data_IF_023011390806
#
_entry.id   IF_023011390806
#
_cell.length_a   1.000
_cell.length_b   1.000
_cell.length_c   1.000
_cell.angle_alpha   90.00
_cell.angle_beta   90.00
_cell.angle_gamma   90.00
#
_symmetry.space_group_name_H-M   'P 1'
#
loop_
_entity.id
_entity.type
_entity.pdbx_description
1 polymer ?
#
# COMPACT_ATOMS: atom_id res chain seq x y z
N UNK A 1 18.59 -16.46 -10.65
CA UNK A 1 17.54 -16.41 -9.81
C UNK A 1 17.82 -15.59 -8.20
N UNK A 2 19.02 -16.45 -7.96
CA UNK A 2 18.82 -16.45 -5.95
C UNK A 2 18.87 -14.72 -5.74
N UNK A 3 19.82 -14.07 -6.36
CA UNK A 3 19.38 -12.50 -5.68
C UNK A 3 17.91 -11.53 -6.00
N UNK A 4 16.92 -11.91 -7.15
CA UNK A 4 15.60 -11.47 -7.04
C UNK A 4 14.90 -11.81 -5.70
N UNK A 5 14.83 -12.53 -5.08
CA UNK A 5 14.13 -12.99 -3.90
C UNK A 5 15.00 -12.19 -2.59
N UNK A 6 16.48 -11.92 -2.79
CA UNK A 6 16.47 -10.81 -1.79
C UNK A 6 16.74 -9.27 -2.20
N UNK A 7 16.58 -8.86 -3.13
CA UNK A 7 15.93 -7.94 -3.47
C UNK A 7 14.30 -7.57 -3.61
N UNK A 8 13.60 -8.40 -3.57
CA UNK A 8 12.66 -8.67 -2.78
C UNK A 8 11.77 -8.35 -1.43
N UNK A 9 12.89 -9.00 -0.78
CA UNK A 9 13.00 -8.92 0.59
C UNK A 9 13.25 -7.63 0.93
N UNK A 10 14.48 -7.02 0.44
CA UNK A 10 15.32 -6.03 0.77
C UNK A 10 13.98 -4.73 0.61
N UNK A 11 13.24 -4.64 -0.59
CA UNK A 11 11.82 -3.94 -0.85
C UNK A 11 11.03 -4.23 0.36
N UNK A 12 10.53 -5.10 0.86
CA UNK A 12 9.22 -5.56 1.50
C UNK A 12 9.63 -4.92 2.80
N UNK A 13 10.73 -4.94 3.45
CA UNK A 13 11.04 -4.24 4.75
C UNK A 13 10.83 -3.08 4.97
N UNK A 14 11.26 -1.74 4.06
CA UNK A 14 10.82 -0.99 4.15
C UNK A 14 9.38 -0.30 3.67
N UNK A 15 8.75 -0.77 2.47
CA UNK A 15 7.27 -0.82 2.31
C UNK A 15 6.18 -1.18 3.26
N UNK A 16 6.63 -2.07 4.04
CA UNK A 16 5.86 -2.26 5.79
C UNK A 16 6.13 -1.17 6.86
N UNK A 17 7.03 -0.86 7.00
CA UNK A 17 7.49 0.70 7.54
C UNK A 17 6.61 1.70 7.05
N UNK A 18 6.16 1.89 5.52
CA UNK A 18 5.41 2.62 5.24
C UNK A 18 3.83 2.55 4.97
N UNK A 19 3.79 1.17 5.20
CA UNK A 19 1.95 0.71 5.02
C UNK A 19 1.15 1.08 6.38
N UNK A 20 2.04 1.59 7.45
CA UNK A 20 1.60 1.63 8.76
C UNK A 20 1.17 0.81 9.49
N UNK A 21 1.19 -0.53 9.27
CA UNK A 21 1.46 -1.91 10.20
C UNK A 21 1.91 -1.99 11.42
N UNK A 22 3.29 -1.36 11.17
CA UNK A 22 3.67 -1.34 12.51
C UNK A 22 3.75 0.27 13.20
N UNK A 23 3.73 1.17 12.36
CA UNK A 23 4.19 2.68 12.77
C UNK A 23 2.35 3.10 12.44
N UNK A 24 1.81 4.14 13.39
CA UNK A 24 0.83 4.77 12.87
C UNK A 24 1.36 5.88 11.85
N UNK A 25 1.81 5.83 10.60
CA UNK A 25 2.00 6.97 10.29
C UNK A 25 1.75 8.29 9.90
N UNK A 26 0.09 7.91 9.64
CA UNK A 26 -0.47 9.04 8.96
C UNK A 26 -1.47 9.80 10.00
N UNK A 27 -1.87 8.53 11.10
CA UNK A 27 -2.33 9.16 12.31
C UNK A 27 -1.53 10.05 13.72
N UNK A 28 -0.19 10.42 13.34
CA UNK A 28 0.83 10.56 14.16
C UNK A 28 1.24 11.93 13.97
N UNK A 29 0.67 13.14 14.62
CA UNK A 29 1.31 14.12 14.25
C UNK A 29 2.41 14.67 13.80
N UNK A 30 3.09 14.05 14.31
CA UNK A 30 5.06 14.03 14.99
C UNK A 30 5.80 13.61 13.66
N UNK A 31 4.81 12.89 12.41
CA UNK A 31 5.87 12.13 11.07
C UNK A 31 5.93 13.55 10.26
N UNK A 32 7.39 13.60 9.55
CA UNK A 32 7.08 14.57 8.39
C UNK A 32 6.14 13.95 7.45
N UNK A 33 5.59 15.32 7.04
CA UNK A 33 4.91 14.93 5.74
C UNK A 33 5.36 14.57 4.66
N UNK A 34 6.94 14.54 4.17
CA UNK A 34 7.22 14.26 3.01
C UNK A 34 7.14 12.60 3.25
N UNK A 35 7.24 12.01 4.59
CA UNK A 35 6.86 10.60 4.43
C UNK A 35 5.81 10.03 4.60
N UNK A 36 4.71 10.91 4.93
CA UNK A 36 3.08 10.61 4.95
C UNK A 36 2.58 10.52 3.61
N UNK A 37 2.97 11.45 2.11
CA UNK A 37 2.77 11.57 1.25
C UNK A 37 3.47 10.72 0.72
N UNK A 38 4.47 10.22 0.71
CA UNK A 38 5.19 9.08 0.10
C UNK A 38 4.38 7.57 0.22
N UNK A 39 3.79 7.59 1.80
CA UNK A 39 3.07 6.42 2.13
C UNK A 39 1.92 5.91 1.49
N UNK A 40 1.46 7.05 0.93
CA UNK A 40 -0.06 6.91 -0.29
C UNK A 40 0.31 6.66 -1.11
N UNK A 41 1.79 6.31 -1.97
CA UNK A 41 2.13 5.68 -3.05
C UNK A 41 1.83 4.20 -2.62
N UNK A 42 1.80 3.88 -1.69
CA UNK A 42 2.02 2.02 -1.34
C UNK A 42 0.59 1.66 -1.00
N UNK A 43 0.26 0.55 -2.02
CA UNK A 43 -0.98 0.13 -2.02
C UNK A 43 -1.40 -0.40 -0.58
N UNK A 44 -0.48 -1.31 0.19
CA UNK A 44 -0.79 -1.26 1.48
C UNK A 44 -1.15 -0.74 2.39
N UNK A 45 -1.17 0.58 2.13
CA UNK A 45 -1.41 1.81 3.15
C UNK A 45 -2.79 1.82 3.66
N UNK A 46 -3.95 1.84 2.75
CA UNK A 46 -4.80 1.93 2.28
C UNK A 46 -5.15 0.66 2.37
N UNK A 47 -4.87 -0.65 2.01
CA UNK A 47 -5.83 -1.62 2.96
C UNK A 47 -5.41 -1.93 4.41
N UNK A 48 -4.28 -1.36 5.20
CA UNK A 48 -4.20 -1.77 6.80
C UNK A 48 -4.92 -0.29 7.19
N UNK A 49 -5.16 0.63 6.96
CA UNK A 49 -5.89 1.81 7.20
C UNK A 49 -7.23 1.66 7.15
N UNK A 50 -7.84 1.42 5.89
CA UNK A 50 -9.34 0.68 5.49
C UNK A 50 -9.42 -0.42 6.59
N UNK A 51 -9.04 -1.64 6.90
CA UNK A 51 -9.14 -2.17 7.83
C UNK A 51 -9.27 -1.96 9.05
N UNK A 52 -8.25 -1.49 9.51
CA UNK A 52 -8.45 -0.71 10.87
C UNK A 52 -9.59 0.23 11.22
N UNK A 53 -9.91 1.21 10.34
CA UNK A 53 -10.90 1.98 10.04
C UNK A 53 -12.22 1.41 10.27
N UNK A 54 -12.48 0.32 9.61
CA UNK A 54 -13.80 -0.23 9.82
C UNK A 54 -13.54 -1.18 10.72
N UNK A 55 -12.91 -1.45 11.61
CA UNK A 55 -12.70 -2.20 12.71
C UNK A 55 -12.88 -1.59 13.99
N UNK A 56 -11.92 -0.85 14.29
CA UNK A 56 -12.14 0.45 15.21
C UNK A 56 -13.39 1.71 15.38
N UNK A 57 -13.72 1.92 13.82
CA UNK A 57 -14.26 2.99 14.11
C UNK A 57 -13.94 4.02 14.37
N UNK A 58 -12.86 4.69 14.77
CA UNK A 58 -12.14 5.94 15.94
C UNK A 58 -11.41 6.26 15.08
N UNK A 59 -10.81 7.12 14.30
CA UNK A 59 -9.98 8.07 13.98
C UNK A 59 -9.27 6.85 12.74
N UNK A 60 -9.49 7.76 11.29
CA UNK A 60 -9.26 7.62 10.33
C UNK A 60 -8.79 8.82 9.38
N UNK A 61 -7.67 8.35 8.96
CA UNK A 61 -6.88 9.36 7.63
C UNK A 61 -7.92 9.63 6.54
N UNK A 62 -8.95 8.33 6.29
CA UNK A 62 -9.86 8.84 5.10
C UNK A 62 -10.89 7.95 5.51
N UNK A 63 -11.86 7.98 5.04
CA UNK A 63 -13.48 7.40 5.25
C UNK A 63 -13.00 5.92 4.57
N UNK A 64 -13.43 4.75 5.36
CA UNK A 64 -13.35 3.54 4.88
C UNK A 64 -13.83 3.15 3.43
N UNK A 65 -14.79 4.00 2.96
CA UNK A 65 -15.09 3.52 1.96
C UNK A 65 -14.19 4.15 0.89
N UNK A 66 -13.34 5.31 0.97
CA UNK A 66 -12.30 5.50 0.12
C UNK A 66 -11.23 4.85 -0.39
N UNK A 67 -10.45 4.53 1.16
CA UNK A 67 -9.64 3.30 0.88
C UNK A 67 -10.04 2.00 -0.11
N UNK A 68 -11.10 1.50 0.35
CA UNK A 68 -11.83 0.24 -0.65
C UNK A 68 -11.83 0.56 -2.16
N UNK A 69 -12.40 1.71 -1.98
CA UNK A 69 -12.40 2.11 -3.13
C UNK A 69 -11.14 2.11 -4.04
N UNK A 70 -9.96 2.73 -3.86
CA UNK A 70 -8.83 2.87 -3.89
C UNK A 70 -7.84 1.35 -3.95
N UNK A 71 -8.00 1.00 -3.19
CA UNK A 71 -7.64 -0.82 -3.55
C UNK A 71 -8.85 -1.07 -4.35
N UNK A 72 -9.46 -1.31 -4.75
CA UNK A 72 -10.09 -1.76 -5.80
C UNK A 72 -9.52 -1.11 -6.97
N UNK A 73 -9.45 0.15 -7.17
CA UNK A 73 -8.63 0.93 -8.47
C UNK A 73 -7.41 0.63 -8.72
N UNK A 74 -6.39 0.27 -7.47
CA UNK A 74 -5.27 -0.18 -8.08
C UNK A 74 -4.58 -1.84 -8.19
N UNK A 75 -5.92 -2.90 -8.14
CA UNK A 75 -6.02 -3.99 -8.26
C UNK A 75 -6.33 -3.99 -9.65
N UNK A 76 -7.09 -3.73 -10.47
CA UNK A 76 -7.97 -3.57 -11.19
C UNK A 76 -6.48 -2.64 -12.21
N UNK A 77 -5.54 -1.55 -12.11
CA UNK A 77 -4.77 -1.39 -12.71
C UNK A 77 -3.54 -2.34 -12.58
N UNK A 78 -3.09 -2.72 -11.94
CA UNK A 78 -2.37 -4.03 -11.31
C UNK A 78 -2.29 -5.19 -12.39
N UNK A 79 -4.24 -5.69 -12.51
CA UNK A 79 -4.12 -7.06 -13.26
C UNK A 79 -4.38 -5.91 -14.44
N UNK A 80 -4.88 -5.23 -14.90
CA UNK A 80 -4.41 -5.15 -16.43
C UNK A 80 -2.97 -4.89 -16.93
N UNK A 81 -2.60 -3.98 -15.83
CA UNK A 81 -1.01 -3.95 -16.46
C UNK A 81 -0.36 -5.18 -16.44
N UNK A 82 -0.14 -6.19 -15.75
CA UNK A 82 0.15 -7.56 -15.14
C UNK A 82 -0.48 -8.34 -16.63
N UNK A 83 -1.75 -8.39 -17.37
CA UNK A 83 -2.30 -9.26 -18.29
C UNK A 83 -1.41 -8.53 -19.49
N UNK A 84 -1.67 -7.32 -19.44
CA UNK A 84 -0.99 -6.79 -20.86
C UNK A 84 0.34 -7.38 -21.01
N UNK A 85 1.43 -7.39 -19.56
CA UNK A 85 3.05 -7.49 -19.26
C UNK A 85 3.06 -9.18 -20.01
N UNK A 86 2.50 -9.62 -18.97
CA UNK A 86 1.97 -10.79 -19.59
C UNK A 86 2.28 -11.40 -20.66
N UNK A 87 0.51 -11.28 -21.65
CA UNK A 87 0.16 -11.58 -23.00
C UNK A 87 1.60 -10.67 -23.73
N UNK A 88 2.16 -9.72 -23.51
CA UNK A 88 3.99 -9.22 -24.52
C UNK A 88 4.73 -10.28 -23.98
N UNK A 89 5.07 -10.70 -22.88
CA UNK A 89 6.36 -11.60 -22.46
C UNK A 89 6.05 -13.08 -23.60
N UNK A 90 4.53 -13.67 -23.70
CA UNK A 90 4.41 -14.78 -24.42
C UNK A 90 4.76 -14.84 -26.40
N UNK A 91 5.23 -13.52 -26.32
CA UNK A 91 5.55 -13.49 -28.01
C UNK A 91 7.14 -13.60 -28.29
#
# INVERSE_FOLDING_TARGET
FQGFQIIMNLLIMPLLFLSTVFFPIASNPEMPDIIVKISYLNPMFYMVDGIRGSLTGINNVLHPLIDLVMVLIICVVMLGLGSYFFSKSEV
#
